data_IF_558749637358
#
_entry.id   IF_558749637358
#
_cell.length_a   1.000
_cell.length_b   1.000
_cell.length_c   1.000
_cell.angle_alpha   90.00
_cell.angle_beta   90.00
_cell.angle_gamma   90.00
#
_symmetry.space_group_name_H-M   'P 1'
#
loop_
_entity.id
_entity.type
_entity.pdbx_description
1 polymer ?
#
# COMPACT_ATOMS: atom_id res chain seq x y z
N UNK A 1 -32.41 -44.64 28.61
CA UNK A 1 -31.45 -43.79 27.82
C UNK A 1 -30.58 -45.04 26.90
N UNK A 2 -31.25 -44.20 25.51
CA UNK A 2 -31.16 -44.20 24.45
C UNK A 2 -29.76 -44.08 23.64
N UNK A 3 -29.15 -45.49 23.32
CA UNK A 3 -28.02 -44.85 22.52
C UNK A 3 -27.97 -44.37 21.05
N UNK A 4 -27.13 -43.47 21.07
CA UNK A 4 -26.90 -42.72 20.02
C UNK A 4 -26.23 -43.18 18.97
N UNK A 5 -27.16 -44.02 17.74
CA UNK A 5 -26.47 -44.66 16.84
C UNK A 5 -25.76 -43.45 16.16
N UNK A 6 -24.68 -43.39 15.38
CA UNK A 6 -23.96 -42.88 14.41
C UNK A 6 -22.92 -42.01 14.74
N UNK A 7 -21.61 -42.32 15.25
CA UNK A 7 -20.61 -42.20 15.26
C UNK A 7 -19.98 -42.55 13.91
N UNK A 8 -19.86 -41.02 12.97
CA UNK A 8 -19.51 -41.26 11.87
C UNK A 8 -17.39 -41.67 11.89
N UNK A 9 -17.39 -42.70 11.70
CA UNK A 9 -16.40 -43.18 11.44
C UNK A 9 -15.71 -42.90 9.58
N UNK A 10 -14.66 -42.03 9.69
CA UNK A 10 -13.98 -41.97 8.41
C UNK A 10 -13.69 -43.13 8.01
N UNK A 11 -13.82 -43.71 7.26
CA UNK A 11 -13.26 -44.85 6.36
C UNK A 11 -12.54 -44.88 5.81
N UNK A 12 -11.33 -43.58 5.62
CA UNK A 12 -10.10 -43.44 4.99
C UNK A 12 -9.46 -43.73 5.62
N UNK A 13 -8.55 -44.65 5.19
CA UNK A 13 -7.08 -45.20 5.78
C UNK A 13 -6.33 -44.07 6.13
N UNK A 14 -5.84 -44.17 7.38
CA UNK A 14 -4.55 -42.82 7.56
C UNK A 14 -3.47 -42.99 6.63
N UNK A 15 -3.20 -41.33 6.31
CA UNK A 15 -2.31 -41.48 5.07
C UNK A 15 -1.05 -41.98 5.50
N UNK A 16 0.10 -42.57 4.90
CA UNK A 16 1.07 -42.60 5.28
C UNK A 16 2.12 -41.37 5.18
N UNK A 17 3.18 -41.60 6.03
CA UNK A 17 4.05 -40.30 6.02
C UNK A 17 4.58 -40.19 4.47
N UNK A 18 5.02 -40.73 3.76
CA UNK A 18 5.22 -40.30 2.07
C UNK A 18 4.38 -39.89 1.97
N UNK A 19 2.95 -40.10 1.97
CA UNK A 19 1.89 -39.88 0.99
C UNK A 19 1.80 -38.10 1.51
N UNK A 20 1.63 -38.19 3.06
CA UNK A 20 1.80 -36.57 3.76
C UNK A 20 2.75 -36.37 3.35
N UNK A 21 3.72 -36.37 2.92
CA UNK A 21 5.07 -35.26 2.33
C UNK A 21 4.74 -35.37 1.37
N UNK A 22 4.36 -36.13 0.09
CA UNK A 22 3.96 -35.80 -1.34
C UNK A 22 3.00 -34.77 -1.47
N UNK A 23 2.05 -35.01 -0.68
CA UNK A 23 0.58 -33.88 -0.58
C UNK A 23 1.38 -32.33 -0.09
N UNK A 24 2.25 -32.83 1.18
CA UNK A 24 2.59 -31.22 1.19
C UNK A 24 3.81 -30.58 -0.10
N UNK A 25 4.74 -31.46 -0.39
CA UNK A 25 5.17 -31.24 -1.95
C UNK A 25 4.62 -30.54 -2.82
N UNK A 26 3.39 -31.59 -3.51
CA UNK A 26 2.35 -31.37 -4.28
C UNK A 26 2.12 -30.21 -4.22
N UNK A 27 1.49 -30.03 -3.04
CA UNK A 27 0.53 -28.55 -2.53
C UNK A 27 1.81 -27.55 -2.57
N UNK A 28 3.04 -27.91 -2.09
CA UNK A 28 4.05 -26.74 -2.43
C UNK A 28 4.66 -26.36 -3.83
N UNK A 29 4.22 -27.23 -4.67
CA UNK A 29 4.52 -27.28 -6.00
C UNK A 29 3.29 -26.84 -6.94
N UNK A 30 2.28 -27.03 -6.47
CA UNK A 30 0.88 -26.06 -7.08
C UNK A 30 1.75 -24.48 -7.87
N UNK A 31 1.79 -24.75 -9.39
CA UNK A 31 2.18 -24.36 -10.41
C UNK A 31 3.72 -23.80 -10.37
N UNK A 32 4.49 -24.93 -9.95
CA UNK A 32 5.73 -25.20 -10.64
C UNK A 32 5.75 -25.93 -12.00
N UNK A 33 7.15 -25.49 -13.01
CA UNK A 33 7.62 -23.64 -12.59
C UNK A 33 6.22 -22.76 -13.00
N UNK A 34 6.97 -21.67 -12.19
CA UNK A 34 6.15 -20.68 -12.08
C UNK A 34 5.73 -19.60 -13.26
N UNK A 35 4.65 -19.82 -14.33
CA UNK A 35 3.85 -19.09 -15.02
C UNK A 35 3.77 -17.64 -14.65
N UNK A 36 3.85 -16.90 -14.45
CA UNK A 36 3.68 -15.50 -13.02
C UNK A 36 4.28 -15.70 -12.22
N UNK A 37 4.27 -14.28 -11.39
CA UNK A 37 4.76 -14.22 -9.90
C UNK A 37 3.43 -14.65 -8.79
N UNK A 38 3.93 -15.80 -8.39
CA UNK A 38 2.99 -16.07 -7.12
C UNK A 38 2.35 -14.97 -6.60
N UNK A 39 1.12 -15.04 -6.08
CA UNK A 39 0.64 -14.08 -4.98
C UNK A 39 0.99 -13.69 -3.68
N UNK A 40 1.53 -15.18 -3.66
CA UNK A 40 1.86 -15.15 -2.16
C UNK A 40 3.67 -15.30 -1.85
N UNK A 41 4.27 -14.67 -2.92
CA UNK A 41 5.92 -13.96 -3.20
C UNK A 41 5.48 -12.41 -3.25
N UNK A 42 4.38 -12.43 -4.52
CA UNK A 42 4.21 -10.67 -4.38
C UNK A 42 3.69 -10.29 -2.63
N UNK A 43 3.02 -11.22 -1.94
CA UNK A 43 3.21 -10.68 -0.04
C UNK A 43 4.35 -10.83 0.39
N UNK A 44 5.00 -11.84 -0.09
CA UNK A 44 6.52 -12.10 0.83
C UNK A 44 7.59 -11.78 0.45
N UNK A 45 7.98 -11.49 -1.16
CA UNK A 45 9.07 -10.84 -1.54
C UNK A 45 8.31 -9.15 -1.81
N UNK A 46 7.45 -8.51 -2.04
CA UNK A 46 7.42 -7.27 -1.48
C UNK A 46 8.13 -6.77 -0.87
N UNK A 47 8.77 -7.57 0.74
CA UNK A 47 9.63 -7.42 1.56
C UNK A 47 10.28 -8.62 2.17
N UNK A 48 10.44 -9.62 1.13
CA UNK A 48 11.41 -10.84 1.59
C UNK A 48 12.58 -10.79 0.64
N UNK A 49 12.80 -10.08 -0.43
CA UNK A 49 14.16 -9.82 -0.89
C UNK A 49 15.03 -8.44 0.11
N UNK A 50 14.35 -8.36 1.63
CA UNK A 50 15.38 -7.99 2.31
C UNK A 50 14.64 -8.45 3.46
N UNK A 51 14.33 -9.17 3.81
CA UNK A 51 14.57 -10.19 5.08
C UNK A 51 16.02 -10.26 5.58
N UNK A 52 16.48 -9.22 6.80
CA UNK A 52 17.69 -9.69 7.35
C UNK A 52 17.31 -10.10 8.99
N UNK A 53 16.32 -11.44 8.85
CA UNK A 53 16.23 -11.81 10.44
C UNK A 53 17.53 -12.78 10.24
N UNK A 54 18.48 -13.06 10.89
CA UNK A 54 18.82 -14.85 11.44
C UNK A 54 18.21 -15.65 11.52
N UNK A 55 17.01 -15.11 11.87
CA UNK A 55 15.82 -16.46 12.45
C UNK A 55 15.26 -16.64 12.13
N UNK A 56 14.79 -16.09 10.49
CA UNK A 56 13.84 -16.24 9.50
C UNK A 56 15.20 -16.44 8.05
N UNK A 57 15.71 -17.63 7.90
CA UNK A 57 16.09 -18.07 6.97
C UNK A 57 15.51 -18.28 5.59
N UNK A 58 14.99 -17.51 4.41
CA UNK A 58 14.60 -17.55 3.36
C UNK A 58 15.58 -18.19 2.42
N UNK A 59 15.29 -20.04 2.36
CA UNK A 59 16.77 -19.96 1.41
C UNK A 59 15.55 -20.00 -0.25
N UNK A 60 16.30 -18.69 -1.16
CA UNK A 60 16.02 -18.55 -2.30
C UNK A 60 16.47 -19.82 -3.01
N UNK A 61 15.77 -20.42 -3.79
CA UNK A 61 16.33 -21.49 -5.39
C UNK A 61 17.32 -21.10 -5.91
N UNK A 62 18.60 -22.08 -5.92
CA UNK A 62 19.64 -21.34 -6.44
C UNK A 62 19.36 -21.84 -8.27
N UNK A 63 19.02 -20.53 -8.35
CA UNK A 63 19.16 -19.92 -9.70
C UNK A 63 20.43 -19.08 -9.94
N UNK A 64 21.62 -19.47 -10.26
CA UNK A 64 22.97 -19.01 -10.19
C UNK A 64 22.92 -18.22 -11.58
N UNK A 65 23.32 -16.69 -11.29
CA UNK A 65 23.15 -16.00 -12.90
C UNK A 65 24.46 -16.02 -13.17
N UNK A 66 24.86 -17.24 -14.39
CA UNK A 66 25.82 -17.32 -15.10
C UNK A 66 26.97 -16.10 -16.18
N UNK A 67 25.92 -15.56 -16.26
CA UNK A 67 26.33 -14.07 -17.49
C UNK A 67 27.47 -13.52 -16.99
N UNK A 68 28.60 -13.64 -17.52
CA UNK A 68 29.48 -12.60 -17.36
C UNK A 68 29.51 -11.15 -17.09
N UNK A 69 28.48 -10.80 -18.06
CA UNK A 69 28.59 -8.88 -18.14
C UNK A 69 27.45 -8.92 -16.71
N UNK A 70 26.49 -9.54 -16.50
CA UNK A 70 26.17 -9.13 -15.32
C UNK A 70 26.93 -9.07 -13.54
N UNK A 71 27.67 -10.09 -13.90
CA UNK A 71 28.94 -10.27 -12.87
C UNK A 71 29.81 -9.17 -12.92
N UNK A 72 30.36 -8.98 -13.99
CA UNK A 72 31.33 -7.70 -14.18
C UNK A 72 30.84 -5.93 -13.69
N UNK A 73 29.45 -5.60 -14.08
CA UNK A 73 28.47 -4.89 -13.79
C UNK A 73 28.45 -4.51 -12.55
N UNK A 74 27.76 -5.73 -11.91
CA UNK A 74 27.88 -5.51 -10.77
C UNK A 74 29.38 -5.57 -9.58
N UNK A 75 30.74 -5.71 -10.16
CA UNK A 75 31.53 -5.99 -9.47
C UNK A 75 31.75 -4.25 -9.03
N UNK A 76 31.79 -3.79 -10.24
CA UNK A 76 31.84 -2.08 -10.28
C UNK A 76 31.07 -1.14 -9.62
N UNK A 77 31.56 -0.81 -8.00
CA UNK A 77 30.80 -0.20 -7.13
C UNK A 77 30.25 0.54 -7.55
N UNK A 78 30.52 2.24 -8.47
CA UNK A 78 29.61 2.67 -8.58
C UNK A 78 28.86 2.91 -10.23
N UNK A 79 29.02 1.54 -11.02
CA UNK A 79 27.33 1.08 -11.43
C UNK A 79 26.83 0.67 -10.40
N UNK A 80 27.10 -0.37 -9.72
CA UNK A 80 25.77 -0.74 -8.65
C UNK A 80 25.39 0.29 -8.11
N UNK A 81 25.93 1.14 -7.15
CA UNK A 81 25.33 2.07 -6.63
C UNK A 81 24.64 2.97 -7.44
N UNK A 82 24.43 3.26 -8.75
CA UNK A 82 23.99 4.15 -10.21
C UNK A 82 22.88 3.15 -10.08
N UNK A 83 23.18 2.31 -10.36
CA UNK A 83 21.32 1.16 -11.22
C UNK A 83 20.99 0.68 -9.92
N UNK A 84 21.32 0.48 -8.36
CA UNK A 84 20.30 0.64 -7.36
C UNK A 84 19.90 1.64 -7.10
N UNK A 85 19.95 3.13 -7.52
CA UNK A 85 19.47 4.11 -7.11
C UNK A 85 18.45 4.46 -8.02
N UNK A 86 18.62 3.86 -9.43
CA UNK A 86 17.37 4.13 -10.59
C UNK A 86 16.18 3.13 -10.13
N UNK A 87 16.68 1.63 -9.90
CA UNK A 87 15.60 0.59 -9.29
C UNK A 87 14.57 1.04 -8.16
N UNK A 88 15.30 2.25 -7.66
CA UNK A 88 14.59 2.09 -6.03
C UNK A 88 13.64 3.78 -6.64
N UNK A 89 14.29 4.50 -7.54
CA UNK A 89 13.14 4.90 -8.39
C UNK A 89 11.53 4.73 -8.12
N UNK A 90 11.41 3.44 -8.33
CA UNK A 90 10.23 2.98 -7.87
C UNK A 90 9.92 1.20 -7.12
N UNK A 91 9.64 1.61 -6.10
CA UNK A 91 9.58 -0.07 -5.19
C UNK A 91 9.54 -1.56 -6.18
N UNK A 92 8.59 -1.05 -7.14
CA UNK A 92 8.23 -1.98 -8.30
C UNK A 92 9.19 -2.92 -9.10
N UNK A 93 10.47 -2.03 -9.61
CA UNK A 93 11.42 -2.46 -10.13
C UNK A 93 12.57 -2.79 -9.35
N UNK A 94 12.47 -2.55 -7.84
CA UNK A 94 13.78 -3.21 -6.84
C UNK A 94 13.40 -4.34 -6.44
N UNK A 95 12.17 -4.72 -6.37
CA UNK A 95 11.21 -5.78 -6.01
C UNK A 95 11.03 -6.60 -7.15
N UNK A 96 10.99 -6.42 -8.50
CA UNK A 96 11.37 -7.55 -9.54
C UNK A 96 12.16 -7.54 -9.79
N UNK A 97 13.46 -6.80 -10.00
CA UNK A 97 15.07 -7.26 -10.25
C UNK A 97 15.68 -8.30 -8.74
N UNK A 98 15.32 -7.91 -7.62
CA UNK A 98 15.77 -8.80 -6.73
C UNK A 98 15.58 -9.96 -6.80
N UNK A 99 14.02 -10.19 -7.63
CA UNK A 99 13.43 -11.40 -7.51
C UNK A 99 13.93 -12.20 -8.63
N UNK A 100 14.56 -12.02 -9.31
CA UNK A 100 14.90 -12.56 -10.89
C UNK A 100 15.71 -13.19 -10.62
N UNK A 101 16.78 -13.52 -9.31
CA UNK A 101 17.90 -14.43 -9.32
C UNK A 101 18.64 -14.19 -7.73
N UNK A 102 19.25 -15.24 -7.48
CA UNK A 102 20.36 -14.70 -5.75
C UNK A 102 21.38 -13.83 -6.13
N UNK A 103 22.04 -13.90 -7.17
CA UNK A 103 23.07 -12.77 -7.34
C UNK A 103 22.09 -11.13 -7.24
N UNK A 104 21.20 -10.67 -8.37
CA UNK A 104 20.52 -9.20 -7.87
C UNK A 104 20.24 -9.33 -6.44
N UNK A 105 19.47 -10.27 -6.11
CA UNK A 105 19.39 -10.35 -4.30
C UNK A 105 20.57 -9.91 -3.59
N UNK A 106 21.59 -10.39 -3.78
CA UNK A 106 22.92 -10.04 -3.24
C UNK A 106 23.48 -8.99 -3.28
N UNK A 107 22.95 -8.33 -4.78
CA UNK A 107 23.35 -7.25 -5.06
C UNK A 107 22.61 -5.90 -4.22
N UNK A 108 21.14 -6.30 -4.22
CA UNK A 108 20.63 -5.36 -3.62
C UNK A 108 20.37 -5.21 -1.75
N UNK A 109 21.00 -6.24 -1.80
CA UNK A 109 20.72 -6.57 0.13
C UNK A 109 22.31 -5.46 0.41
N UNK A 110 23.31 -5.53 -0.40
CA UNK A 110 24.66 -4.88 -0.21
C UNK A 110 24.45 -3.10 -0.19
N UNK A 111 23.46 -2.77 -1.03
CA UNK A 111 23.03 -1.72 -1.29
C UNK A 111 22.40 -0.67 -0.85
N UNK A 112 21.74 -1.30 0.02
CA UNK A 112 20.34 -0.39 0.96
C UNK A 112 20.83 -1.16 2.17
N UNK A 113 20.11 0.24 3.19
CA UNK A 113 20.24 -0.24 4.81
C UNK A 113 18.80 -0.97 4.73
N UNK A 114 18.84 -2.04 5.29
CA UNK A 114 17.32 -2.94 6.06
C UNK A 114 16.90 -2.44 7.20
N UNK A 115 16.26 -1.76 8.11
CA UNK A 115 15.60 -1.72 9.30
C UNK A 115 14.27 -2.27 9.83
N UNK A 116 14.34 -2.82 10.58
CA UNK A 116 13.52 -3.79 11.23
C UNK A 116 12.39 -3.79 12.64
N UNK A 117 11.39 -3.34 12.07
CA UNK A 117 10.21 -2.99 12.58
C UNK A 117 9.87 -4.00 14.45
N UNK A 118 10.37 -5.41 13.86
CA UNK A 118 10.44 -6.70 14.48
C UNK A 118 10.95 -6.06 15.98
N UNK A 119 12.23 -6.17 15.87
CA UNK A 119 13.01 -5.91 16.83
C UNK A 119 12.98 -4.08 17.53
N UNK A 120 13.14 -3.16 16.22
CA UNK A 120 13.21 -2.39 16.73
C UNK A 120 14.87 -1.92 16.12
N UNK A 121 15.54 -2.80 15.23
CA UNK A 121 16.80 -2.23 14.94
C UNK A 121 16.73 -1.92 13.87
N UNK A 122 17.96 -0.67 14.00
CA UNK A 122 17.89 0.57 12.96
C UNK A 122 19.14 0.93 13.00
N UNK A 123 20.22 -0.29 13.28
CA UNK A 123 22.00 -0.23 13.12
C UNK A 123 21.89 1.13 14.17
N UNK A 124 21.63 1.08 15.11
CA UNK A 124 22.31 1.59 16.33
C UNK A 124 21.81 3.16 15.83
N UNK A 125 21.21 3.75 14.89
CA UNK A 125 21.07 5.45 14.46
C UNK A 125 19.78 5.65 15.68
N UNK A 126 19.25 5.34 16.26
CA UNK A 126 18.53 5.87 17.92
C UNK A 126 19.51 6.52 18.79
N UNK A 127 21.01 5.96 18.85
CA UNK A 127 21.54 6.32 19.50
C UNK A 127 22.48 8.09 19.26
N UNK A 128 22.59 8.60 20.53
CA UNK A 128 23.05 10.09 20.29
C UNK A 128 24.51 10.07 19.21
N UNK A 129 24.69 10.85 18.06
CA UNK A 129 25.59 11.00 17.70
C UNK A 129 26.70 11.39 18.03
N UNK A 130 26.45 12.99 18.92
CA UNK A 130 27.42 13.86 19.73
C UNK A 130 26.96 13.84 21.10
N UNK A 131 28.15 14.30 21.93
CA UNK A 131 28.01 14.23 23.32
C UNK A 131 28.57 13.12 23.96
N UNK A 132 28.66 13.20 24.94
CA UNK A 132 29.04 12.43 26.45
C UNK A 132 28.37 11.03 26.38
N UNK A 133 27.05 10.94 25.87
CA UNK A 133 26.40 9.46 25.69
C UNK A 133 27.06 8.81 24.42
N UNK A 134 27.11 9.90 23.53
CA UNK A 134 27.67 9.56 21.59
C UNK A 134 28.76 8.07 22.06
N UNK A 135 28.66 6.76 21.46
CA UNK A 135 29.18 5.38 21.37
C UNK A 135 30.25 5.94 20.71
N UNK A 136 31.46 5.83 21.70
CA UNK A 136 32.99 5.72 21.31
C UNK A 136 33.57 4.92 20.23
N UNK A 137 32.77 3.23 19.95
CA UNK A 137 33.01 2.01 19.35
C UNK A 137 32.66 2.55 17.73
N UNK A 138 33.48 2.58 16.82
CA UNK A 138 33.04 2.77 15.36
C UNK A 138 31.72 1.85 14.99
N UNK A 139 31.69 0.26 15.74
CA UNK A 139 30.54 -0.24 15.18
C UNK A 139 29.50 0.01 16.04
N UNK A 140 29.27 0.51 17.00
CA UNK A 140 28.08 1.16 17.73
C UNK A 140 27.72 2.39 17.78
N UNK A 141 28.41 3.53 16.66
CA UNK A 141 28.03 4.64 16.25
C UNK A 141 26.75 4.84 15.35
N UNK A 142 26.62 3.89 14.72
CA UNK A 142 25.20 3.74 13.99
C UNK A 142 25.32 4.25 12.55
N UNK A 143 24.92 3.65 11.71
CA UNK A 143 25.30 4.16 10.06
C UNK A 143 23.96 4.06 9.33
N UNK A 144 23.87 5.07 8.30
CA UNK A 144 22.57 4.70 7.67
C UNK A 144 23.05 5.16 5.96
N UNK A 145 22.34 4.06 5.28
CA UNK A 145 22.53 4.09 3.88
C UNK A 145 21.87 5.22 2.59
N UNK A 146 22.02 5.52 1.46
CA UNK A 146 21.14 6.97 0.77
C UNK A 146 19.94 6.40 1.03
N UNK A 147 19.43 4.81 0.69
CA UNK A 147 18.32 4.27 0.52
C UNK A 147 18.23 3.30 1.65
N UNK A 148 17.00 3.86 2.10
CA UNK A 148 16.86 2.82 3.43
C UNK A 148 14.93 2.35 3.21
N UNK A 149 15.26 0.95 3.78
CA UNK A 149 13.80 0.04 3.39
C UNK A 149 13.25 -0.59 4.97
N UNK A 150 12.25 0.22 5.47
CA UNK A 150 12.34 0.04 7.29
C UNK A 150 11.28 -0.70 6.82
N UNK A 151 11.24 -2.24 7.14
CA UNK A 151 10.29 -3.73 6.99
C UNK A 151 9.58 -3.68 8.10
N UNK A 152 8.32 -4.63 7.79
CA UNK A 152 7.12 -4.67 9.01
C UNK A 152 7.54 -5.54 9.99
N UNK A 153 6.67 -5.15 11.15
CA UNK A 153 6.50 -6.29 12.26
C UNK A 153 6.55 -8.19 12.02
N UNK A 154 7.34 -8.51 11.84
CA UNK A 154 7.22 -9.97 11.66
C UNK A 154 7.54 -11.49 13.52
N UNK A 155 6.73 -11.77 13.42
CA UNK A 155 7.06 -12.49 14.30
C UNK A 155 6.57 -14.18 14.23
N UNK A 156 7.56 -14.78 14.65
CA UNK A 156 7.41 -16.44 13.91
C UNK A 156 5.84 -17.15 14.63
N UNK A 157 5.71 -16.50 16.36
CA UNK A 157 4.16 -16.54 16.62
C UNK A 157 3.77 -15.67 16.76
N UNK A 158 2.83 -15.01 16.53
CA UNK A 158 1.34 -13.97 17.48
C UNK A 158 1.90 -13.20 17.23
N UNK A 159 1.23 -12.19 17.15
CA UNK A 159 1.98 -10.29 16.88
C UNK A 159 2.21 -9.59 17.93
N UNK A 160 3.42 -9.01 17.30
CA UNK A 160 3.78 -7.86 18.77
C UNK A 160 3.01 -7.26 19.72
N UNK A 161 2.94 -7.23 20.74
CA UNK A 161 2.39 -5.95 21.62
C UNK A 161 2.27 -4.61 21.02
N UNK A 162 1.12 -4.36 21.29
CA UNK A 162 1.11 -2.55 20.86
C UNK A 162 2.02 -1.83 21.52
N UNK A 163 2.57 -1.94 22.63
CA UNK A 163 3.98 -1.24 23.46
C UNK A 163 5.06 -1.63 22.39
N UNK A 164 5.39 -2.71 21.83
CA UNK A 164 6.73 -2.91 21.52
C UNK A 164 6.63 -2.40 20.09
N UNK A 165 4.99 -2.51 19.81
CA UNK A 165 4.85 -1.86 18.21
C UNK A 165 5.34 -0.65 18.13
N UNK A 166 4.80 0.30 19.21
CA UNK A 166 5.25 1.55 19.71
C UNK A 166 6.40 2.58 19.93
N UNK A 167 7.15 1.40 21.33
CA UNK A 167 8.47 1.65 21.42
C UNK A 167 9.19 1.83 20.13
N UNK A 168 9.03 0.81 18.80
CA UNK A 168 9.92 0.60 17.99
C UNK A 168 9.53 1.34 16.76
N UNK A 169 8.16 1.83 17.11
CA UNK A 169 8.08 3.13 16.02
C UNK A 169 8.64 4.54 16.80
N UNK A 170 8.77 5.08 18.03
CA UNK A 170 9.64 6.22 18.57
C UNK A 170 11.21 5.63 17.95
N UNK A 171 11.50 5.05 18.39
CA UNK A 171 13.03 4.62 17.81
C UNK A 171 13.14 5.02 16.70
N UNK A 172 12.49 4.20 15.37
CA UNK A 172 12.22 4.94 13.98
C UNK A 172 12.34 6.31 14.13
N UNK A 173 11.35 7.02 14.93
CA UNK A 173 11.09 8.50 14.38
C UNK A 173 12.64 9.13 15.18
N UNK A 174 13.25 8.85 16.18
CA UNK A 174 14.20 9.26 16.62
C UNK A 174 15.86 8.77 15.82
N UNK A 175 15.52 7.52 15.34
CA UNK A 175 17.01 6.99 14.10
C UNK A 175 16.62 8.65 12.80
N UNK A 176 15.14 8.84 12.47
CA UNK A 176 15.03 9.04 11.22
C UNK A 176 15.52 10.71 11.36
N UNK A 177 15.00 10.58 12.91
CA UNK A 177 15.62 12.24 12.94
C UNK A 177 17.21 12.95 13.02
N UNK A 178 18.07 11.56 13.64
CA UNK A 178 19.32 11.73 14.01
C UNK A 178 19.79 11.75 12.66
N UNK A 179 18.98 11.14 11.48
CA UNK A 179 20.09 10.77 10.61
C UNK A 179 18.92 11.71 8.93
N UNK A 180 18.45 12.45 9.02
CA UNK A 180 17.01 13.42 8.76
C UNK A 180 17.83 13.46 7.21
N UNK A 181 19.06 14.40 7.00
CA UNK A 181 20.30 14.88 5.78
C UNK A 181 20.38 13.74 5.25
N UNK A 182 20.58 12.37 5.76
CA UNK A 182 21.25 11.31 4.66
C UNK A 182 20.03 9.94 3.67
N UNK A 183 18.85 10.78 3.38
CA UNK A 183 18.04 9.78 3.57
C UNK A 183 17.89 10.47 1.71
N UNK A 184 17.94 10.04 0.62
CA UNK A 184 17.69 9.78 -0.23
C UNK A 184 16.71 9.29 -0.72
N UNK A 185 16.19 7.87 -0.61
CA UNK A 185 15.16 6.79 -0.48
C UNK A 185 14.69 6.13 0.64
N UNK A 186 13.69 6.32 1.09
CA UNK A 186 12.59 6.12 2.78
C UNK A 186 11.31 5.09 2.07
N UNK A 187 11.85 3.99 2.18
CA UNK A 187 10.63 3.09 2.10
C UNK A 187 9.89 2.57 3.52
N UNK A 188 8.97 3.11 3.46
CA UNK A 188 7.94 2.69 4.95
C UNK A 188 6.95 1.44 4.47
N UNK A 189 7.30 0.33 4.89
CA UNK A 189 6.91 -1.08 4.88
C UNK A 189 5.50 -1.39 6.09
N UNK A 190 4.18 -1.49 5.67
CA UNK A 190 3.38 -1.95 6.98
C UNK A 190 3.29 -1.78 8.49
N UNK A 191 3.93 -0.70 8.68
CA UNK A 191 4.26 0.00 9.65
C UNK A 191 3.22 0.22 10.56
N UNK A 192 2.31 -0.16 11.52
CA UNK A 192 1.38 -0.46 11.95
C UNK A 192 0.43 1.15 13.03
N UNK A 193 1.55 1.63 13.47
CA UNK A 193 0.87 3.17 13.92
C UNK A 193 1.71 4.27 13.36
N UNK A 194 2.32 4.34 12.01
CA UNK A 194 2.39 4.93 11.06
C UNK A 194 1.00 6.23 10.69
N UNK A 195 1.34 7.11 11.07
CA UNK A 195 0.31 8.22 10.01
C UNK A 195 0.81 9.45 9.51
N UNK A 196 -0.14 10.58 8.70
CA UNK A 196 0.39 11.59 8.16
C UNK A 196 0.83 12.36 8.90
N UNK A 197 0.05 12.77 10.76
CA UNK A 197 0.68 13.56 11.51
C UNK A 197 1.87 13.32 11.26
N UNK A 198 2.50 12.05 11.77
CA UNK A 198 4.21 12.10 11.96
C UNK A 198 4.55 12.17 10.52
N UNK A 199 4.35 12.05 9.68
CA UNK A 199 5.04 12.13 8.37
C UNK A 199 4.97 13.47 8.06
N UNK A 200 4.51 14.50 8.55
CA UNK A 200 4.19 15.61 8.68
C UNK A 200 5.51 16.43 9.19
N UNK A 201 5.79 15.52 10.65
CA UNK A 201 6.90 16.29 11.59
C UNK A 201 8.45 15.63 11.01
N UNK A 202 8.77 14.54 10.18
CA UNK A 202 9.76 13.80 9.87
C UNK A 202 9.97 14.20 8.96
N UNK A 203 9.54 14.23 7.32
CA UNK A 203 9.64 14.53 6.17
C UNK A 203 10.49 15.99 6.39
N UNK A 204 10.26 16.78 6.88
CA UNK A 204 10.65 18.42 6.34
C UNK A 204 12.03 18.61 7.08
N UNK A 205 12.20 17.33 7.77
CA UNK A 205 13.78 17.61 7.97
C UNK A 205 15.45 17.17 7.30
N UNK A 206 14.35 16.11 6.57
CA UNK A 206 15.33 15.05 5.35
C UNK A 206 15.63 15.74 3.65
N UNK A 207 16.37 16.79 3.94
CA UNK A 207 16.74 17.84 3.39
C UNK A 207 17.30 16.95 1.56
N UNK A 208 17.71 15.87 1.59
CA UNK A 208 18.19 15.12 0.85
C UNK A 208 17.18 14.42 -0.22
N UNK A 209 15.78 14.30 0.53
CA UNK A 209 15.03 12.94 0.50
C UNK A 209 14.12 13.26 -1.08
N UNK A 210 14.56 12.31 -1.60
CA UNK A 210 14.24 12.14 -3.47
C UNK A 210 12.67 11.59 -3.97
N UNK A 211 13.06 10.34 -2.75
CA UNK A 211 11.56 9.37 -2.80
C UNK A 211 11.12 9.15 -1.57
N UNK A 212 9.79 9.59 -1.45
CA UNK A 212 9.27 8.32 -0.47
C UNK A 212 8.42 7.53 -0.50
N UNK A 213 8.71 5.76 -0.28
CA UNK A 213 7.69 4.98 -0.52
C UNK A 213 6.54 4.73 0.82
N UNK A 214 5.77 4.26 0.89
CA UNK A 214 4.48 4.11 1.82
C UNK A 214 3.95 2.98 1.42
N UNK A 215 4.01 1.90 1.94
CA UNK A 215 3.49 0.59 1.42
C UNK A 215 2.13 -0.41 2.76
N UNK A 216 1.38 -0.06 1.86
CA UNK A 216 0.32 -0.60 2.81
C UNK A 216 0.26 -0.66 4.42
N UNK A 217 0.46 0.66 5.20
CA UNK A 217 0.55 1.11 6.28
C UNK A 217 -0.72 1.52 6.92
N UNK A 218 -0.87 0.36 8.34
CA UNK A 218 -2.46 0.39 8.37
C UNK A 218 -3.47 1.67 8.55
N UNK A 219 -2.38 2.59 9.22
CA UNK A 219 -3.30 3.79 9.15
C UNK A 219 -3.30 5.18 8.44
N UNK A 220 -2.53 4.62 7.07
CA UNK A 220 -2.69 5.55 5.83
C UNK A 220 -3.34 5.02 4.66
N UNK A 221 -4.37 5.24 4.79
CA UNK A 221 -5.25 4.85 3.35
C UNK A 221 -5.07 5.93 2.66
N UNK A 222 -6.00 5.25 1.49
CA UNK A 222 -6.31 6.16 0.02
C UNK A 222 -7.22 7.27 0.10
N UNK A 223 -7.49 7.80 1.29
CA UNK A 223 -8.63 9.39 1.58
C UNK A 223 -7.12 9.78 2.48
N UNK A 224 -5.68 9.61 2.28
CA UNK A 224 -4.56 10.36 3.17
C UNK A 224 -3.82 10.22 2.16
N UNK A 225 -3.76 10.07 0.73
CA UNK A 225 -3.56 10.94 0.04
C UNK A 225 -2.95 11.99 -0.40
N UNK A 226 -4.60 12.93 -0.51
CA UNK A 226 -4.17 14.06 -0.71
C UNK A 226 -3.19 15.03 0.31
N UNK A 227 -3.35 14.42 1.67
CA UNK A 227 -2.07 14.95 2.67
C UNK A 227 -0.52 14.59 2.42
N UNK A 228 -0.44 13.64 1.87
CA UNK A 228 1.09 12.88 1.12
C UNK A 228 1.01 14.01 0.67
N UNK A 229 0.68 14.08 -0.69
CA UNK A 229 0.96 15.02 -1.81
C UNK A 229 1.20 16.63 -1.17
N UNK A 230 0.75 17.19 0.06
CA UNK A 230 0.81 18.36 0.27
C UNK A 230 1.95 18.28 1.60
N UNK A 231 2.11 17.10 2.41
CA UNK A 231 3.25 17.29 3.43
C UNK A 231 5.06 16.99 2.73
N UNK A 232 4.76 16.68 1.31
CA UNK A 232 5.90 16.62 0.14
C UNK A 232 6.26 17.68 -0.73
N UNK A 233 4.89 18.32 -0.90
CA UNK A 233 4.71 19.88 -2.18
C UNK A 233 6.17 20.47 -2.06
N UNK A 234 6.39 20.99 -0.21
CA UNK A 234 7.51 21.77 0.09
C UNK A 234 8.52 21.17 0.61
N UNK A 235 10.00 21.54 0.27
CA UNK A 235 10.93 21.20 1.02
C UNK A 235 10.77 22.34 1.63
N UNK A 236 10.39 22.33 3.20
CA UNK A 236 10.46 23.75 4.09
C UNK A 236 11.97 24.01 4.20
N UNK A 237 13.17 23.34 4.54
CA UNK A 237 14.61 24.00 4.63
C UNK A 237 14.75 24.24 3.17
N UNK A 238 14.85 24.29 2.27
CA UNK A 238 15.65 24.69 1.18
C UNK A 238 14.34 25.56 0.36
N UNK A 239 13.37 25.80 0.58
CA UNK A 239 12.03 26.64 -0.02
C UNK A 239 12.35 25.49 -1.32
N UNK A 240 12.32 24.74 -2.58
CA UNK A 240 11.94 24.37 -3.48
C UNK A 240 10.55 22.84 -3.23
N UNK A 241 9.74 23.33 -4.41
CA UNK A 241 9.07 22.89 -4.87
C UNK A 241 9.15 21.50 -5.40
N UNK A 242 8.24 20.15 -4.94
CA UNK A 242 7.95 19.17 -6.06
C UNK A 242 9.56 18.38 -6.29
N UNK A 243 10.47 18.36 -5.42
CA UNK A 243 11.03 17.42 -5.38
C UNK A 243 12.05 15.95 -4.41
N UNK A 244 10.70 15.96 -4.46
CA UNK A 244 10.20 14.49 -3.85
C UNK A 244 9.48 13.95 -4.42
N UNK A 245 9.70 12.40 -4.96
CA UNK A 245 8.69 11.55 -5.48
C UNK A 245 7.95 10.62 -4.46
N UNK A 246 7.01 10.46 -4.83
CA UNK A 246 5.89 9.57 -3.56
C UNK A 246 5.83 8.20 -4.50
N UNK A 247 5.92 7.37 -3.92
CA UNK A 247 5.88 5.67 -4.27
C UNK A 247 4.55 5.37 -2.94
N UNK A 248 3.15 5.30 -3.66
CA UNK A 248 2.24 5.16 -2.62
C UNK A 248 1.36 3.69 -2.86
N UNK A 249 1.21 2.91 -2.10
CA UNK A 249 0.70 2.16 -1.67
C UNK A 249 -0.17 2.01 -0.52
N UNK A 250 -1.64 2.46 -0.49
CA UNK A 250 -2.39 2.64 0.22
C UNK A 250 -2.59 1.29 1.21
N UNK A 251 -2.95 1.52 1.98
CA UNK A 251 -3.89 0.33 3.32
C UNK A 251 -4.28 -0.66 2.30
N UNK A 252 -4.23 -1.88 2.55
CA UNK A 252 -5.08 -2.67 2.12
C UNK A 252 -5.65 -3.67 1.74
N UNK A 253 -6.79 -4.24 2.07
CA UNK A 253 -7.13 -5.47 3.12
C UNK A 253 -6.87 -6.84 1.99
N UNK A 254 -6.07 -8.01 2.37
CA UNK A 254 -6.33 -9.22 1.86
C UNK A 254 -7.67 -9.60 2.76
N UNK A 255 -8.25 -10.79 1.94
CA UNK A 255 -8.77 -10.87 2.83
C UNK A 255 -8.79 -13.03 2.27
N UNK A 256 -9.60 -13.78 3.13
CA UNK A 256 -8.86 -15.37 2.97
C UNK A 256 -8.51 -16.22 1.93
N UNK A 257 -7.52 -16.71 1.66
CA UNK A 257 -7.53 -17.13 0.44
C UNK A 257 -8.20 -18.42 -0.04
N UNK A 258 -9.02 -18.09 -1.52
CA UNK A 258 -9.51 -18.98 -2.13
C UNK A 258 -9.44 -20.65 -1.50
N UNK A 259 -10.78 -21.26 -1.25
CA UNK A 259 -10.37 -22.37 -0.69
C UNK A 259 -11.03 -23.17 -1.72
N UNK A 260 -11.01 -23.87 -2.55
CA UNK A 260 -11.69 -24.53 -3.56
C UNK A 260 -12.44 -25.75 -2.58
N UNK A 261 -13.70 -25.48 -2.75
CA UNK A 261 -15.16 -25.98 -2.42
C UNK A 261 -15.76 -24.62 -1.37
N UNK A 262 -15.07 -23.77 -0.70
CA UNK A 262 -15.56 -22.72 0.41
C UNK A 262 -16.21 -21.74 -0.39
N UNK A 263 -17.66 -21.76 -0.42
CA UNK A 263 -18.32 -20.70 -1.04
C UNK A 263 -18.23 -19.23 -0.26
N UNK A 264 -17.54 -19.23 0.82
CA UNK A 264 -17.30 -18.46 1.63
C UNK A 264 -15.88 -17.34 1.96
N UNK A 265 -14.67 -18.27 1.00
CA UNK A 265 -13.52 -17.98 0.75
C UNK A 265 -13.08 -16.79 0.03
N UNK A 266 -13.81 -15.42 -0.11
CA UNK A 266 -14.01 -14.50 -1.10
C UNK A 266 -12.78 -13.72 -1.24
N UNK A 267 -11.89 -14.23 -1.60
CA UNK A 267 -10.76 -13.29 -2.14
C UNK A 267 -10.58 -11.90 -1.08
N UNK A 268 -9.65 -10.41 -1.69
CA UNK A 268 -9.53 -9.81 -1.02
C UNK A 268 -10.48 -8.90 -0.71
N UNK A 269 -10.46 -8.37 0.11
CA UNK A 269 -11.58 -7.36 1.26
C UNK A 269 -11.28 -5.94 0.10
N UNK A 270 -10.36 -5.37 -0.59
CA UNK A 270 -10.29 -4.74 -0.72
C UNK A 270 -9.58 -3.30 0.12
N UNK A 271 -10.41 -2.34 -0.37
CA UNK A 271 -10.31 -0.78 0.47
C UNK A 271 -10.42 -0.19 1.68
N UNK A 272 -11.47 -1.46 1.90
CA UNK A 272 -12.34 -1.55 3.74
C UNK A 272 -13.07 -3.12 3.58
N UNK A 273 -13.07 -3.27 4.71
CA UNK A 273 -13.02 -4.69 5.26
C UNK A 273 -14.64 -4.97 5.65
N UNK A 274 -15.34 -3.78 6.20
CA UNK A 274 -17.11 -3.48 6.12
C UNK A 274 -17.49 -3.11 5.05
N UNK A 275 -18.98 -3.67 5.20
CA UNK A 275 -20.12 -3.09 4.53
C UNK A 275 -20.22 -1.64 5.10
N UNK A 276 -20.18 -0.60 4.56
CA UNK A 276 -20.13 0.86 4.65
C UNK A 276 -21.24 1.57 4.42
N UNK A 277 -22.15 0.54 3.23
CA UNK A 277 -23.65 1.05 2.85
C UNK A 277 -23.28 2.07 2.18
N UNK A 278 -22.85 1.98 1.18
CA UNK A 278 -22.31 3.11 -0.20
C UNK A 278 -21.27 1.98 -1.32
N UNK A 279 -21.71 2.26 -2.77
CA UNK A 279 -20.33 2.40 -3.69
C UNK A 279 -19.28 2.26 -3.68
N UNK A 280 -18.29 1.55 -3.01
CA UNK A 280 -16.79 2.10 -2.49
C UNK A 280 -16.20 2.44 -4.31
N UNK A 281 -16.49 1.41 -5.37
CA UNK A 281 -16.00 2.22 -6.26
C UNK A 281 -16.01 3.25 -7.08
N UNK A 282 -17.29 3.90 -6.92
CA UNK A 282 -17.32 5.39 -6.71
C UNK A 282 -16.64 6.35 -6.14
N UNK A 283 -16.75 5.83 -4.48
CA UNK A 283 -16.05 6.67 -3.49
C UNK A 283 -14.68 6.82 -3.88
N UNK A 284 -14.24 5.76 -4.29
CA UNK A 284 -12.68 5.41 -4.55
C UNK A 284 -12.42 6.26 -5.98
N UNK A 285 -13.10 6.65 -6.64
CA UNK A 285 -12.86 7.03 -7.80
C UNK A 285 -13.12 8.63 -7.71
N UNK A 286 -14.22 9.03 -6.76
CA UNK A 286 -14.03 10.15 -6.29
C UNK A 286 -12.62 10.79 -5.56
N UNK A 287 -12.33 9.71 -4.67
CA UNK A 287 -11.01 10.53 -4.14
C UNK A 287 -9.77 10.39 -5.41
N UNK A 288 -9.63 9.02 -6.18
CA UNK A 288 -8.71 8.71 -7.14
C UNK A 288 -8.31 10.48 -8.39
N UNK A 289 -9.59 10.50 -8.75
CA UNK A 289 -9.86 11.85 -9.85
C UNK A 289 -9.19 12.79 -9.28
N UNK A 290 -9.28 13.36 -7.96
CA UNK A 290 -8.81 14.68 -7.42
C UNK A 290 -7.29 14.19 -6.97
N UNK A 291 -6.52 13.24 -6.93
CA UNK A 291 -5.74 12.67 -6.02
C UNK A 291 -4.40 12.87 -7.51
N UNK A 292 -5.10 11.92 -8.59
CA UNK A 292 -4.37 12.58 -9.85
C UNK A 292 -4.26 13.45 -10.28
N UNK A 293 -5.30 14.45 -10.39
CA UNK A 293 -4.63 16.07 -10.76
C UNK A 293 -4.02 16.32 -9.92
N UNK A 294 -3.94 16.19 -8.89
CA UNK A 294 -2.42 16.72 -7.45
C UNK A 294 -1.54 16.34 -7.93
N UNK A 295 -1.48 15.62 -7.88
CA UNK A 295 -0.05 14.30 -8.09
C UNK A 295 0.70 15.11 -9.75
N UNK A 296 0.21 14.83 -10.47
CA UNK A 296 -0.09 15.41 -12.19
C UNK A 296 0.50 17.08 -11.86
N UNK A 297 0.08 17.96 -11.15
CA UNK A 297 0.66 19.46 -10.98
C UNK A 297 1.63 19.61 -10.22
N UNK A 298 1.95 18.11 -9.40
CA UNK A 298 3.22 18.19 -8.68
C UNK A 298 4.03 17.29 -9.58
N UNK A 299 4.28 16.67 -10.69
CA UNK A 299 4.89 16.10 -11.70
C UNK A 299 5.27 14.61 -10.97
N UNK A 300 4.35 14.00 -10.31
CA UNK A 300 4.20 13.05 -9.40
C UNK A 300 3.64 11.71 -9.98
N UNK A 301 4.09 10.83 -10.73
CA UNK A 301 3.31 9.55 -11.38
C UNK A 301 2.61 8.42 -10.78
N UNK A 302 1.26 8.72 -10.93
CA UNK A 302 0.79 7.50 -9.93
C UNK A 302 -0.49 6.30 -10.99
N UNK A 303 0.27 6.96 -12.33
CA UNK A 303 -0.58 6.42 -13.32
C UNK A 303 -0.23 5.10 -14.05
N UNK A 304 1.51 5.56 -15.15
CA UNK A 304 2.03 4.24 -14.97
C UNK A 304 2.11 2.97 -14.45
N UNK A 305 2.24 2.02 -15.08
CA UNK A 305 1.97 0.31 -14.89
C UNK A 305 3.27 -0.08 -13.65
N UNK A 306 4.32 0.63 -13.63
CA UNK A 306 5.08 0.27 -12.50
C UNK A 306 4.95 1.33 -11.38
N UNK A 307 4.05 1.96 -10.88
CA UNK A 307 3.78 2.70 -9.76
C UNK A 307 3.14 2.01 -8.89
N UNK A 308 3.67 2.46 -7.55
CA UNK A 308 2.39 1.31 -6.82
C UNK A 308 1.03 1.59 -6.12
N UNK A 309 0.91 3.12 -6.91
CA UNK A 309 -0.67 3.18 -6.77
C UNK A 309 -1.33 3.17 -7.84
N UNK A 310 -0.80 2.72 -9.27
CA UNK A 310 -1.62 2.29 -10.16
C UNK A 310 -1.46 0.80 -9.96
N UNK A 311 -0.87 -0.03 -9.31
CA UNK A 311 -1.00 -1.28 -8.89
C UNK A 311 -1.79 -1.23 -7.62
N UNK A 312 -2.12 -0.68 -7.08
CA UNK A 312 -3.68 -0.66 -5.88
C UNK A 312 -4.44 -0.50 -6.60
N UNK A 313 -4.84 0.41 -7.40
CA UNK A 313 -5.56 0.47 -8.35
C UNK A 313 -6.06 -0.77 -8.78
N UNK A 314 -4.99 -1.31 -9.90
CA UNK A 314 -5.34 -2.54 -10.67
C UNK A 314 -5.65 -3.75 -9.75
N UNK A 315 -5.07 -3.93 -8.04
CA UNK A 315 -5.74 -4.83 -7.29
C UNK A 315 -7.40 -4.22 -6.34
N UNK A 316 -7.49 -3.06 -6.60
CA UNK A 316 -9.03 -2.69 -6.14
C UNK A 316 -10.16 -2.22 -6.69
N UNK A 317 -10.95 -1.69 -6.53
CA UNK A 317 -12.94 -2.17 -7.01
C UNK A 317 -12.29 -1.08 -8.32
N UNK A 318 -11.58 -0.70 -8.51
CA UNK A 318 -11.37 0.22 -10.49
C UNK A 318 -11.10 -0.70 -11.35
N UNK A 319 -11.82 -0.55 -12.28
CA UNK A 319 -12.08 -1.54 -13.56
C UNK A 319 -12.05 -0.37 -14.94
N UNK A 320 -10.78 -1.02 -16.04
CA UNK A 320 -10.70 0.15 -16.86
C UNK A 320 -9.74 1.37 -16.44
N UNK A 321 -9.27 1.10 -15.63
CA UNK A 321 -8.54 2.44 -14.84
C UNK A 321 -7.86 3.27 -16.15
N UNK A 322 -7.18 3.18 -16.80
CA UNK A 322 -6.10 3.88 -17.56
C UNK A 322 -7.16 4.57 -18.92
N UNK A 323 -8.49 3.91 -19.12
CA UNK A 323 -9.43 4.35 -19.95
C UNK A 323 -10.31 5.73 -19.12
N UNK A 324 -10.44 4.78 -18.09
CA UNK A 324 -11.64 5.84 -17.37
C UNK A 324 -10.62 7.34 -17.04
N UNK A 325 -9.86 7.22 -16.49
CA UNK A 325 -8.63 8.04 -16.08
C UNK A 325 -8.70 9.10 -17.17
N UNK A 326 -8.27 9.08 -18.54
CA UNK A 326 -8.46 9.69 -19.77
C UNK A 326 -9.76 9.75 -20.03
N UNK A 327 -10.57 9.19 -20.05
CA UNK A 327 -11.95 10.24 -19.93
C UNK A 327 -12.37 11.22 -19.48
N UNK A 328 -12.08 10.88 -18.07
CA UNK A 328 -12.22 11.65 -17.06
C UNK A 328 -11.27 13.02 -17.17
N UNK A 329 -10.28 12.96 -17.65
CA UNK A 329 -9.66 14.26 -18.03
C UNK A 329 -9.40 14.78 -19.13
N UNK A 330 -10.37 14.42 -20.05
CA UNK A 330 -10.78 14.70 -21.67
C UNK A 330 -11.43 15.51 -21.35
N UNK A 331 -11.25 16.58 -22.11
CA UNK A 331 -12.37 17.95 -22.47
C UNK A 331 -13.39 17.15 -23.14
N UNK A 332 -13.17 16.47 -23.92
CA UNK A 332 -14.05 16.25 -24.88
C UNK A 332 -15.13 14.90 -25.00
N UNK A 333 -14.86 14.34 -23.46
CA UNK A 333 -15.84 13.22 -22.89
C UNK A 333 -16.93 14.17 -22.54
N UNK A 334 -18.25 13.72 -22.75
CA UNK A 334 -19.35 13.91 -22.40
C UNK A 334 -19.63 13.11 -20.45
N UNK A 335 -20.20 14.29 -19.85
CA UNK A 335 -20.80 14.01 -18.38
C UNK A 335 -20.93 12.39 -18.22
N UNK A 336 -22.21 12.14 -19.16
CA UNK A 336 -22.57 10.76 -19.41
C UNK A 336 -21.65 9.55 -19.36
N UNK A 337 -20.91 9.85 -20.26
CA UNK A 337 -19.95 9.12 -20.80
C UNK A 337 -19.14 8.78 -19.26
N UNK A 338 -18.51 9.78 -18.60
CA UNK A 338 -17.62 10.17 -17.22
C UNK A 338 -18.30 9.57 -16.18
N UNK A 339 -19.43 9.54 -16.25
CA UNK A 339 -20.76 8.76 -15.17
C UNK A 339 -20.49 7.34 -15.39
N UNK A 340 -20.79 6.90 -16.47
CA UNK A 340 -20.57 5.52 -17.28
C UNK A 340 -19.27 4.60 -16.79
N UNK A 341 -18.27 5.62 -17.16
CA UNK A 341 -16.78 4.55 -17.25
C UNK A 341 -16.52 4.70 -15.21
N UNK A 342 -17.00 5.76 -14.34
CA UNK A 342 -16.99 5.55 -13.23
C UNK A 342 -17.42 4.53 -12.10
N UNK A 343 -18.80 4.16 -13.07
CA UNK A 343 -19.74 2.90 -12.47
C UNK A 343 -19.28 1.38 -13.45
N UNK A 344 -18.08 1.37 -14.11
CA UNK A 344 -17.66 0.69 -15.09
C UNK A 344 -18.57 -0.73 -14.80
N UNK A 345 -18.59 -1.52 -13.73
CA UNK A 345 -18.87 -2.54 -13.19
C UNK A 345 -20.29 -3.01 -13.71
N UNK A 346 -21.53 -2.05 -13.19
CA UNK A 346 -22.84 -1.58 -13.62
C UNK A 346 -22.54 -1.79 -15.09
N UNK A 347 -22.38 -0.59 -15.63
CA UNK A 347 -22.71 -0.48 -16.88
C UNK A 347 -21.68 -0.63 -18.06
N UNK A 348 -20.76 -1.37 -18.02
CA UNK A 348 -19.25 -1.57 -18.87
C UNK A 348 -19.03 -0.26 -19.56
N UNK A 349 -19.17 0.51 -19.16
CA UNK A 349 -18.61 1.90 -19.68
C UNK A 349 -19.44 2.71 -20.64
N UNK A 350 -20.96 1.79 -20.94
CA UNK A 350 -21.91 2.36 -21.69
C UNK A 350 -22.71 3.05 -21.25
N UNK A 351 -23.70 4.31 -22.14
CA UNK A 351 -24.32 5.49 -21.47
C UNK A 351 -25.77 4.96 -21.49
N UNK A 352 -26.06 4.03 -22.45
CA UNK A 352 -27.48 3.11 -22.51
C UNK A 352 -27.54 2.38 -20.95
N UNK A 353 -26.72 1.75 -20.84
CA UNK A 353 -26.60 0.44 -19.67
C UNK A 353 -26.69 1.77 -18.38
N UNK A 354 -26.24 2.77 -18.48
CA UNK A 354 -26.34 3.94 -17.33
C UNK A 354 -27.80 4.56 -17.39
N UNK A 355 -28.02 4.58 -18.31
CA UNK A 355 -29.54 5.22 -18.53
C UNK A 355 -30.48 4.02 -17.74
N UNK A 356 -30.05 2.80 -17.81
CA UNK A 356 -31.43 1.42 -17.58
C UNK A 356 -30.67 1.75 -15.92
N UNK A 357 -29.93 1.39 -15.21
CA UNK A 357 -29.51 1.46 -13.84
C UNK A 357 -30.52 2.30 -13.09
N UNK A 358 -30.98 3.73 -14.03
CA UNK A 358 -31.31 4.89 -13.19
C UNK A 358 -32.89 5.63 -13.99
N UNK A 359 -33.45 4.05 -13.65
CA UNK A 359 -34.86 4.32 -14.46
C UNK A 359 -35.92 5.15 -13.61
N UNK A 360 -35.67 5.41 -12.71
CA UNK A 360 -36.00 6.31 -11.21
C UNK A 360 -36.59 8.23 -11.77
N UNK A 361 -35.39 8.66 -11.68
CA UNK A 361 -35.04 10.16 -12.43
C UNK A 361 -34.52 10.50 -13.28
N UNK A 362 -34.10 9.54 -14.60
CA UNK A 362 -33.19 9.41 -15.58
C UNK A 362 -31.45 9.50 -15.00
N UNK A 363 -30.59 10.14 -16.14
CA UNK A 363 -28.87 10.36 -15.71
C UNK A 363 -28.74 11.61 -15.20
N UNK A 364 -30.01 12.23 -15.16
CA UNK A 364 -29.98 13.73 -14.82
C UNK A 364 -29.31 14.18 -13.35
N UNK A 365 -29.36 13.54 -12.68
CA UNK A 365 -29.07 13.68 -11.32
C UNK A 365 -27.61 12.96 -11.26
N UNK A 366 -26.90 12.12 -11.81
CA UNK A 366 -25.44 11.62 -12.08
C UNK A 366 -25.01 12.55 -12.53
N UNK A 367 -25.33 13.90 -13.36
CA UNK A 367 -24.57 14.17 -14.29
C UNK A 367 -24.69 15.55 -13.45
N UNK A 368 -25.62 15.68 -12.86
CA UNK A 368 -25.62 17.40 -12.01
C UNK A 368 -24.36 17.55 -11.34
N UNK A 369 -23.65 18.97 -11.27
CA UNK A 369 -22.95 18.99 -10.10
C UNK A 369 -23.41 19.68 -8.66
N UNK A 370 -22.98 18.88 -8.07
CA UNK A 370 -23.46 19.22 -6.36
C UNK A 370 -21.95 20.07 -5.67
N UNK A 371 -22.27 20.66 -4.97
CA UNK A 371 -20.91 21.27 -4.04
C UNK A 371 -21.32 20.22 -2.58
N UNK A 372 -20.43 19.48 -2.18
CA UNK A 372 -19.81 18.59 -1.16
C UNK A 372 -19.86 20.08 0.44
N UNK A 373 -20.01 18.85 0.91
CA UNK A 373 -20.55 19.77 2.48
C UNK A 373 -19.40 19.73 3.38
N UNK A 374 -18.56 18.86 3.43
CA UNK A 374 -17.05 18.58 4.15
C UNK A 374 -16.56 19.11 3.06
N UNK A 375 -15.46 18.46 2.21
CA UNK A 375 -14.99 19.31 1.12
C UNK A 375 -14.60 19.97 0.51
N UNK A 376 -15.97 20.74 0.24
CA UNK A 376 -16.48 22.44 -0.33
C UNK A 376 -16.22 22.06 -1.68
N UNK A 377 -15.39 20.60 -2.72
CA UNK A 377 -15.71 20.35 -4.26
C UNK A 377 -16.82 20.50 -4.54
N UNK A 378 -17.00 21.01 -6.06
CA UNK A 378 -17.68 21.00 -6.84
C UNK A 378 -17.74 19.66 -7.71
N UNK A 379 -18.92 18.69 -7.64
CA UNK A 379 -18.40 17.46 -8.33
C UNK A 379 -19.89 16.72 -8.97
N UNK A 380 -19.73 15.92 -9.78
CA UNK A 380 -21.05 15.46 -10.36
C UNK A 380 -21.64 14.60 -9.37
N UNK A 381 -23.21 14.06 -9.69
CA UNK A 381 -24.18 13.74 -8.42
C UNK A 381 -23.92 12.25 -8.50
N UNK A 382 -23.22 11.57 -9.49
CA UNK A 382 -22.61 10.17 -9.02
C UNK A 382 -22.07 9.83 -8.15
N UNK A 383 -21.18 11.07 -7.74
CA UNK A 383 -20.53 10.91 -6.54
C UNK A 383 -21.11 10.72 -5.20
N UNK A 384 -22.40 11.12 -5.15
CA UNK A 384 -23.27 11.34 -4.00
C UNK A 384 -24.33 10.01 -4.36
N UNK A 385 -24.59 9.83 -2.87
CA UNK A 385 -25.78 8.98 -2.67
C UNK A 385 -26.88 9.44 -3.13
N UNK A 386 -27.75 8.81 -4.05
CA UNK A 386 -28.53 8.98 -5.16
C UNK A 386 -29.70 9.78 -4.16
N UNK A 387 -30.07 9.19 -2.88
CA UNK A 387 -31.15 9.17 -1.75
C UNK A 387 -30.59 10.79 -1.09
N UNK A 388 -29.35 10.73 -0.94
CA UNK A 388 -28.66 12.23 -0.14
C UNK A 388 -29.17 13.38 -1.08
N UNK A 389 -29.21 13.55 -2.37
CA UNK A 389 -28.85 13.86 -3.69
C UNK A 389 -31.13 14.68 -3.55
N UNK A 390 -31.82 13.34 -3.65
CA UNK A 390 -32.79 13.96 -3.37
C UNK A 390 -33.37 14.56 -2.15
N UNK A 391 -32.96 13.81 -1.02
CA UNK A 391 -33.25 14.46 0.36
C UNK A 391 -33.02 16.24 0.26
N UNK A 392 -31.72 16.44 -0.11
CA UNK A 392 -31.56 17.97 -0.54
C UNK A 392 -32.45 18.48 -1.27
N UNK A 393 -32.55 18.19 -2.68
CA UNK A 393 -32.88 18.51 -3.21
C UNK A 393 -34.63 18.85 -3.18
N UNK A 394 -35.76 18.11 -2.53
CA UNK A 394 -36.46 17.79 -1.30
C UNK A 394 -36.47 19.30 -0.50
N UNK A 395 -35.43 19.80 0.22
CA UNK A 395 -35.14 20.39 1.47
C UNK A 395 -35.32 20.00 2.47
N UNK A 396 -34.93 18.43 2.29
CA UNK A 396 -35.00 17.59 3.78
C UNK A 396 -33.80 17.60 4.44
N UNK A 397 -32.76 17.83 3.48
CA UNK A 397 -31.47 17.56 4.50
C UNK A 397 -30.87 18.54 3.72
N UNK A 398 -29.65 19.80 4.62
CA UNK A 398 -29.28 21.03 4.39
C UNK A 398 -27.71 20.06 3.95
N UNK A 399 -27.35 19.00 4.28
CA UNK A 399 -26.12 18.36 4.21
C UNK A 399 -26.01 17.32 3.09
N UNK A 400 -24.96 17.50 2.27
CA UNK A 400 -24.65 16.74 1.26
C UNK A 400 -23.21 16.25 0.95
N UNK A 401 -22.78 14.84 1.11
CA UNK A 401 -21.53 14.40 1.22
C UNK A 401 -20.98 13.39 0.48
N UNK A 402 -20.15 13.75 -0.70
CA UNK A 402 -19.34 13.12 -1.57
C UNK A 402 -19.15 11.83 -0.84
N UNK A 403 -18.94 10.34 -1.48
CA UNK A 403 -18.48 9.53 -1.48
C UNK A 403 -16.96 9.12 -1.19
N UNK A 404 -16.47 9.96 -1.83
CA UNK A 404 -15.05 10.02 -1.58
C UNK A 404 -14.46 10.69 0.51
N UNK A 405 -15.34 11.70 0.68
CA UNK A 405 -15.75 12.31 2.06
C UNK A 405 -16.38 11.35 2.95
N UNK A 406 -17.08 10.67 2.62
CA UNK A 406 -17.83 9.84 3.60
C UNK A 406 -16.66 8.19 3.18
N UNK A 407 -16.23 7.76 2.46
CA UNK A 407 -15.46 6.48 2.48
C UNK A 407 -14.37 7.19 3.68
N UNK A 408 -13.67 8.00 3.28
CA UNK A 408 -12.38 8.54 3.71
C UNK A 408 -13.21 8.93 5.26
N UNK A 409 -13.99 9.38 5.78
CA UNK A 409 -14.58 9.56 6.98
C UNK A 409 -14.43 8.14 7.83
N UNK A 410 -14.99 7.15 6.63
CA UNK A 410 -15.19 5.59 7.18
C UNK A 410 -13.89 5.08 7.35
N UNK A 411 -13.10 4.60 6.80
CA UNK A 411 -11.49 4.11 6.63
C UNK A 411 -10.28 5.08 7.94
N UNK A 412 -11.34 6.27 8.62
CA UNK A 412 -10.64 6.66 9.87
C UNK A 412 -11.26 5.94 11.07
N UNK A 413 -12.10 5.59 11.42
CA UNK A 413 -13.24 4.99 12.05
C UNK A 413 -13.78 3.55 12.12
N UNK A 414 -13.31 2.33 10.90
CA UNK A 414 -12.88 0.99 10.80
C UNK A 414 -12.26 0.65 12.41
N UNK A 415 -13.09 -0.52 12.56
CA UNK A 415 -12.87 -1.08 13.28
C UNK A 415 -11.65 -2.37 13.47
N UNK A 416 -11.60 -2.58 12.34
CA UNK A 416 -10.46 -3.35 12.41
C UNK A 416 -8.82 -3.64 12.43
N UNK A 417 -8.40 -4.05 12.94
CA UNK A 417 -6.88 -4.02 13.57
C UNK A 417 -6.48 -2.49 14.15
N UNK A 418 -7.85 -2.88 15.42
CA UNK A 418 -7.84 -1.34 16.39
C UNK A 418 -7.64 -0.25 15.66
N UNK A 419 -8.07 0.19 14.67
CA UNK A 419 -7.35 1.54 13.89
C UNK A 419 -8.01 2.52 14.65
N UNK A 420 -9.14 2.43 15.21
CA UNK A 420 -9.64 3.88 15.85
C UNK A 420 -8.90 3.90 17.27
N UNK A 421 -8.51 3.11 17.99
CA UNK A 421 -7.66 2.51 19.12
C UNK A 421 -6.14 3.41 18.90
N UNK A 422 -5.70 2.82 17.58
CA UNK A 422 -4.24 3.22 17.53
C UNK A 422 -3.84 5.00 17.14
N UNK A 423 -5.08 5.51 16.47
CA UNK A 423 -5.31 6.56 15.92
C UNK A 423 -5.54 7.58 17.58
N UNK A 424 -6.28 7.06 18.45
CA UNK A 424 -6.54 7.74 19.42
C UNK A 424 -5.15 7.59 20.18
N UNK A 425 -4.40 6.55 20.53
CA UNK A 425 -2.89 6.90 21.01
C UNK A 425 -2.09 7.31 20.66
N UNK A 426 -2.56 7.68 18.90
CA UNK A 426 -1.05 8.44 18.37
C UNK A 426 -1.29 10.04 18.29
N UNK A 427 -2.24 10.17 18.54
CA UNK A 427 -3.18 11.52 19.23
C UNK A 427 -2.20 12.29 20.21
N UNK A 428 -2.25 10.89 21.05
CA UNK A 428 -1.79 11.24 22.75
C UNK A 428 0.10 11.36 22.75
N UNK A 429 -0.23 10.47 22.05
CA UNK A 429 1.54 10.75 21.77
C UNK A 429 1.88 11.62 20.85
#
# INVERSE_FOLDING_TARGET
EEKDPYVWVDPTPPKTEEQLLKERVDKALVGWPWIGVPSKLVAIVSTAPYTFNPNVQFELPMASQTSSLFVKLFENVMITAKVCRYLFQNHDAAWKFSATCKEAWRVMRWNIDTWDMTEGFFHNCEKPRFGKDAPKDPFNQGCVAPIVMVTPVRQKQGSASYVTQIKNLHKLCVTVNNFADFFKNLQLHRIPFLTTELLELLIPKMRNLQVLGIYNCQLIHVGEAMKLLDIIKIDKPLERENQVALDFFPNFHVGPVEEPGNPYSVGSYGVTWDNWNYDTTIAVWCLVIQIITKARSQGIDFESKHTMFRQWLEKGPCHKIKETIRTFMSPESSLELIAAMVSYRRTQGKINRLIQCNRLDGINWAIQSHKCTTCREVLMGIFFAYRDVYEKNAGLSPSLNCGGCLIKGHLRTEADHYKRKKRGIMRTW
#
